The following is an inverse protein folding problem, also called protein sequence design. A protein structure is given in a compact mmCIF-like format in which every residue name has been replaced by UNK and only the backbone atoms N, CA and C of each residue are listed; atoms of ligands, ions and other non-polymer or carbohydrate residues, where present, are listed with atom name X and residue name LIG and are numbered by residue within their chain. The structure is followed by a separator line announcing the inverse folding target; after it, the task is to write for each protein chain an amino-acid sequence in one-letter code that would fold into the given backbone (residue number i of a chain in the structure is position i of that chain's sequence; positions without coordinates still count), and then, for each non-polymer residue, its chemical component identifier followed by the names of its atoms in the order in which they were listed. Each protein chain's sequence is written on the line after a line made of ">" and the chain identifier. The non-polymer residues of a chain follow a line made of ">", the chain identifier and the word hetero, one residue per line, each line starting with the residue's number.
data_IF_105721488474
#
_entry.id   IF_105721488474
#
_cell.length_a   1.000
_cell.length_b   1.000
_cell.length_c   1.000
_cell.angle_alpha   90.00
_cell.angle_beta   90.00
_cell.angle_gamma   90.00
#
_symmetry.space_group_name_H-M   'P 1'
#
loop_
_entity.id
_entity.type
_entity.pdbx_description
1 polymer ?
#
# COMPACT_ATOMS: atom_id res chain seq x y z
N UNK A 1 -16.03 30.25 -11.76
CA UNK A 1 -16.02 29.46 -11.89
C UNK A 1 -14.60 28.94 -11.53
N UNK A 2 -14.43 28.10 -9.75
CA UNK A 2 -13.27 28.16 -9.22
C UNK A 2 -12.25 27.59 -10.26
N UNK A 3 -10.99 27.89 -10.72
CA UNK A 3 -10.18 27.42 -10.62
C UNK A 3 -9.68 26.80 -9.74
N UNK A 4 -9.34 25.23 -9.86
CA UNK A 4 -8.94 24.83 -8.50
C UNK A 4 -7.09 24.98 -8.84
N UNK A 5 -6.62 25.83 -7.79
CA UNK A 5 -5.24 25.96 -7.52
C UNK A 5 -4.13 25.01 -8.33
N UNK A 6 -3.43 25.02 -8.73
CA UNK A 6 -2.33 24.26 -9.56
C UNK A 6 -1.43 23.44 -8.16
N UNK A 7 -1.72 24.19 -7.31
CA UNK A 7 -0.58 24.28 -5.69
C UNK A 7 -1.49 22.62 -5.08
N UNK A 8 -2.73 22.80 -5.27
CA UNK A 8 -4.00 21.90 -4.45
C UNK A 8 -3.51 20.43 -5.46
N UNK A 9 -3.64 20.41 -6.58
CA UNK A 9 -3.17 19.77 -7.54
C UNK A 9 -2.24 18.39 -7.21
N UNK A 10 -1.00 19.62 -7.16
CA UNK A 10 0.55 19.47 -6.85
C UNK A 10 0.73 18.76 -5.45
N UNK A 11 0.47 18.97 -4.17
CA UNK A 11 -0.45 18.49 -3.18
C UNK A 11 -0.63 16.75 -3.06
N UNK A 12 -2.08 17.06 -3.92
CA UNK A 12 -2.89 15.49 -3.95
C UNK A 12 -1.61 14.54 -4.50
N UNK A 13 -0.96 15.12 -5.82
CA UNK A 13 -0.11 13.72 -6.36
C UNK A 13 1.24 13.62 -5.15
N UNK A 14 1.52 14.51 -4.58
CA UNK A 14 2.52 14.53 -3.37
C UNK A 14 1.75 13.39 -2.50
N UNK A 15 0.46 13.52 -1.89
CA UNK A 15 -0.15 12.31 -0.92
C UNK A 15 -0.25 11.40 -1.76
N UNK A 16 -0.43 11.59 -3.05
CA UNK A 16 -1.08 9.96 -3.82
C UNK A 16 0.66 9.21 -3.84
N UNK A 17 2.01 9.65 -4.19
CA UNK A 17 2.84 9.20 -4.06
C UNK A 17 3.19 8.39 -2.44
N UNK A 18 2.92 9.36 -1.65
CA UNK A 18 3.18 8.62 -0.47
C UNK A 18 2.69 8.01 -0.10
N UNK A 19 1.25 7.77 -0.26
CA UNK A 19 0.28 6.68 -0.28
C UNK A 19 0.96 5.21 -1.19
N UNK A 20 0.93 5.56 -2.12
CA UNK A 20 1.74 4.28 -2.82
C UNK A 20 2.68 3.92 -2.67
N UNK A 21 3.69 4.47 -2.47
CA UNK A 21 5.20 4.08 -1.75
C UNK A 21 4.55 4.10 -0.16
N UNK A 22 3.91 3.49 0.85
CA UNK A 22 3.28 2.84 2.16
C UNK A 22 3.16 1.61 1.44
N UNK A 23 1.87 1.61 0.91
CA UNK A 23 1.91 0.09 -0.13
C UNK A 23 2.24 -0.61 -0.31
N UNK A 24 3.79 0.12 -1.26
CA UNK A 24 4.39 -1.18 -1.90
C UNK A 24 5.15 -1.31 -0.66
N UNK A 25 5.96 -0.88 0.19
CA UNK A 25 6.99 -1.21 1.50
C UNK A 25 6.30 -2.14 2.41
N UNK A 26 5.00 -1.86 2.20
CA UNK A 26 3.90 -2.96 3.22
C UNK A 26 3.81 -4.15 2.38
N UNK A 27 4.30 -4.19 1.08
CA UNK A 27 4.00 -5.45 0.32
C UNK A 27 5.47 -6.08 0.38
N UNK A 28 6.36 -5.41 0.27
CA UNK A 28 7.86 -6.14 0.30
C UNK A 28 7.96 -6.32 1.70
N UNK A 29 8.00 -5.69 3.04
CA UNK A 29 7.71 -6.13 4.10
C UNK A 29 6.94 -7.54 4.59
N UNK A 30 6.16 -7.77 4.15
CA UNK A 30 5.02 -8.74 3.72
C UNK A 30 5.81 -10.18 3.16
N UNK A 31 6.87 -9.85 2.15
CA UNK A 31 7.34 -10.61 1.53
C UNK A 31 8.50 -11.03 1.72
N UNK A 32 9.27 -10.17 2.67
CA UNK A 32 10.46 -10.23 3.18
C UNK A 32 10.51 -11.47 4.16
N UNK A 33 9.10 -11.78 5.20
CA UNK A 33 9.33 -12.27 5.99
C UNK A 33 9.49 -13.63 6.07
N UNK A 34 10.30 -14.69 6.78
CA UNK A 34 10.54 -15.99 6.81
C UNK A 34 9.64 -17.00 7.49
N UNK A 35 8.99 -17.57 6.71
CA UNK A 35 7.88 -18.26 6.99
C UNK A 35 8.31 -18.99 7.71
N UNK A 36 9.00 -19.73 7.89
CA UNK A 36 9.84 -21.20 8.97
C UNK A 36 9.70 -20.29 9.87
N UNK A 37 10.89 -19.16 10.31
CA UNK A 37 11.13 -18.52 11.67
C UNK A 37 9.82 -18.23 12.24
N UNK A 38 8.45 -17.47 11.36
CA UNK A 38 7.12 -17.36 12.01
C UNK A 38 6.83 -18.49 12.65
N UNK A 39 6.78 -19.60 11.85
CA UNK A 39 5.90 -21.07 11.93
C UNK A 39 6.50 -21.66 13.36
N UNK A 40 8.02 -21.44 13.55
CA UNK A 40 8.40 -21.38 14.96
C UNK A 40 8.43 -20.64 16.37
N UNK A 41 8.47 -19.54 15.96
CA UNK A 41 7.86 -18.52 16.74
C UNK A 41 6.38 -18.59 17.29
N UNK A 42 5.41 -18.75 16.65
CA UNK A 42 4.02 -19.57 16.35
C UNK A 42 3.92 -20.98 17.77
N UNK A 43 5.14 -21.96 17.41
CA UNK A 43 5.21 -22.96 17.89
C UNK A 43 5.66 -22.51 19.95
N UNK A 44 6.47 -21.53 19.67
CA UNK A 44 7.03 -21.33 21.12
C UNK A 44 5.80 -20.20 21.43
N UNK A 45 4.35 -20.11 21.31
CA UNK A 45 3.51 -19.29 22.04
C UNK A 45 3.46 -18.03 21.64
N UNK A 46 4.37 -17.47 20.89
CA UNK A 46 4.27 -16.22 20.65
C UNK A 46 2.86 -15.63 19.97
N UNK A 47 2.32 -14.54 20.93
CA UNK A 47 1.09 -13.84 20.52
C UNK A 47 1.42 -12.99 19.12
N UNK A 48 2.06 -12.52 19.34
CA UNK A 48 2.69 -11.61 18.41
C UNK A 48 2.84 -12.56 16.88
N UNK A 49 3.55 -13.31 17.02
CA UNK A 49 4.10 -14.43 16.19
C UNK A 49 2.42 -14.91 15.42
N UNK A 50 1.47 -15.22 16.36
CA UNK A 50 0.44 -16.09 15.74
C UNK A 50 -0.64 -14.97 14.89
N UNK A 51 -0.97 -13.78 15.46
CA UNK A 51 -1.07 -12.54 14.74
C UNK A 51 -0.74 -12.03 13.15
N UNK A 52 0.50 -12.09 13.00
CA UNK A 52 1.43 -11.64 11.76
C UNK A 52 1.30 -13.61 10.75
N UNK A 53 1.32 -14.29 11.40
CA UNK A 53 0.59 -15.77 10.58
C UNK A 53 -0.80 -15.63 9.96
N UNK A 54 -1.42 -15.11 10.83
CA UNK A 54 -3.36 -14.99 10.34
C UNK A 54 -3.40 -13.76 9.69
N UNK A 55 -2.22 -12.74 10.04
CA UNK A 55 -2.39 -11.88 8.38
C UNK A 55 -1.62 -11.84 7.35
N UNK A 56 -1.00 -12.84 7.36
CA UNK A 56 -0.02 -13.31 6.18
C UNK A 56 -0.77 -14.39 5.55
N UNK A 57 -1.95 -14.73 6.18
CA UNK A 57 -2.84 -15.81 5.28
C UNK A 57 -3.29 -15.11 4.41
N UNK A 58 -3.28 -14.34 4.59
CA UNK A 58 -5.06 -12.70 3.72
C UNK A 58 -3.92 -11.86 2.57
N UNK A 59 -2.69 -12.09 2.92
CA UNK A 59 -1.63 -11.49 1.96
C UNK A 59 -2.28 -11.66 0.31
N UNK A 60 -3.03 -12.11 -0.14
CA UNK A 60 -3.67 -12.06 -1.47
C UNK A 60 -4.74 -10.57 -1.59
N UNK A 61 -5.59 -10.21 -0.43
CA UNK A 61 -6.21 -9.55 -0.07
C UNK A 61 -5.48 -8.34 -0.48
N UNK A 62 -4.30 -8.16 0.78
CA UNK A 62 -3.59 -6.90 1.06
C UNK A 62 -2.84 -6.54 0.02
N UNK A 63 -2.58 -7.57 -0.99
CA UNK A 63 -2.13 -7.52 -2.29
C UNK A 63 -2.64 -6.92 -3.16
N UNK A 64 -4.19 -7.57 -3.78
CA UNK A 64 -5.01 -6.65 -4.31
C UNK A 64 -5.37 -5.27 -4.24
N UNK A 65 -5.77 -5.00 -2.95
CA UNK A 65 -6.22 -3.70 -2.28
C UNK A 65 -4.47 -2.53 -2.43
N UNK A 66 -3.37 -3.65 -2.31
CA UNK A 66 -2.19 -2.38 -2.52
C UNK A 66 -2.50 -1.87 -4.46
N UNK A 67 -2.90 -3.25 -4.97
CA UNK A 67 -2.58 -3.01 -6.84
C UNK A 67 -3.90 -1.90 -7.10
N UNK A 68 -4.81 -2.17 -6.59
CA UNK A 68 -6.46 -1.52 -7.22
C UNK A 68 -6.00 0.17 -6.59
N UNK A 69 -5.57 0.27 -5.45
CA UNK A 69 -4.90 1.71 -4.93
C UNK A 69 -3.79 2.52 -5.57
N UNK A 70 -2.78 1.80 -5.74
CA UNK A 70 -1.68 1.84 -6.77
C UNK A 70 -2.33 2.48 -8.30
N UNK A 71 -3.05 1.51 -9.32
CA UNK A 71 -3.51 1.88 -10.14
C UNK A 71 -4.79 3.07 -10.13
N UNK A 72 -5.61 3.10 -9.06
CA UNK A 72 -6.80 3.69 -9.00
C UNK A 72 -6.19 5.63 -8.63
N UNK A 73 -4.85 5.65 -8.02
CA UNK A 73 -3.98 6.62 -7.81
C UNK A 73 -3.37 7.12 -9.13
N UNK A 74 -2.57 5.95 -9.82
CA UNK A 74 -2.39 6.39 -11.13
C UNK A 74 -3.06 7.15 -12.24
N UNK A 75 -4.36 6.08 -12.43
CA UNK A 75 -5.44 7.15 -12.71
C UNK A 75 -5.96 8.37 -12.60
N UNK A 76 -5.83 8.50 -11.61
CA UNK A 76 -6.18 10.21 -11.05
C UNK A 76 -4.87 10.71 -11.51
N UNK A 77 -3.95 10.94 -11.07
CA UNK A 77 -2.33 11.89 -11.54
C UNK A 77 -2.76 11.93 -12.72
N UNK A 78 -3.02 10.50 -14.09
CA UNK A 78 -2.94 11.45 -15.38
C UNK A 78 -4.08 11.92 -16.21
N UNK A 79 -5.57 12.01 -15.52
CA UNK A 79 -6.65 12.50 -15.54
C UNK A 79 -6.31 13.79 -15.20
N UNK A 80 -5.56 13.68 -13.95
CA UNK A 80 -5.45 15.28 -13.37
C UNK A 80 -4.48 15.97 -14.21
N UNK A 81 -3.29 15.10 -14.26
CA UNK A 81 -2.16 15.87 -15.50
C UNK A 81 -2.68 16.02 -17.11
N UNK A 82 -3.98 15.84 -17.26
CA UNK A 82 -4.53 15.61 -18.77
C UNK A 82 -5.14 17.10 -18.49
N UNK A 83 -6.01 17.53 -17.43
CA UNK A 83 -6.73 18.71 -16.97
C UNK A 83 -5.68 20.34 -17.15
N UNK A 84 -4.42 19.80 -16.56
CA UNK A 84 -3.29 20.56 -16.74
C UNK A 84 -2.60 21.17 -17.95
N UNK A 85 -2.22 20.14 -18.76
CA UNK A 85 -1.88 20.33 -20.20
C UNK A 85 -3.01 20.26 -21.00
#
# INVERSE_FOLDING_TARGET
>A
MNEIPVWILFSLIGVLIFLSAFFSSSETSMMAINRYRLKHLVKERNKSARRVTKLLERTDRLLGVILIGNNFTHTLATAIATLLL
#
